data_IF_453875905377
#
_entry.id   IF_453875905377
#
_cell.length_a   1.000
_cell.length_b   1.000
_cell.length_c   1.000
_cell.angle_alpha   90.00
_cell.angle_beta   90.00
_cell.angle_gamma   90.00
#
_symmetry.space_group_name_H-M   'P 1'
#
loop_
_entity.id
_entity.type
_entity.pdbx_description
1 polymer ?
#
# COMPACT_ATOMS: atom_id res chain seq x y z
N UNK A 1 12.01 -18.22 -63.62
CA UNK A 1 12.28 -16.25 -63.44
C UNK A 1 11.03 -15.99 -62.91
N UNK A 2 11.13 -15.34 -61.90
CA UNK A 2 10.50 -14.16 -61.31
C UNK A 2 9.60 -13.90 -60.26
N UNK A 3 10.51 -13.67 -58.84
CA UNK A 3 9.49 -12.74 -58.03
C UNK A 3 8.17 -13.57 -57.30
N UNK A 4 8.31 -14.30 -55.48
CA UNK A 4 8.71 -14.01 -54.89
C UNK A 4 8.23 -12.72 -54.21
N UNK A 5 7.00 -12.58 -53.06
CA UNK A 5 6.40 -11.14 -52.26
C UNK A 5 4.96 -11.54 -52.39
N UNK A 6 4.42 -11.56 -51.53
CA UNK A 6 3.94 -10.96 -50.38
C UNK A 6 3.61 -12.01 -49.08
N UNK A 7 4.23 -12.17 -48.38
CA UNK A 7 3.98 -12.95 -47.15
C UNK A 7 4.58 -12.23 -45.84
N UNK A 8 4.30 -10.51 -45.55
CA UNK A 8 4.42 -10.26 -44.16
C UNK A 8 3.73 -8.67 -44.50
N UNK A 9 1.93 -8.67 -43.73
CA UNK A 9 1.43 -7.59 -42.85
C UNK A 9 0.77 -8.41 -41.95
N UNK A 10 0.86 -8.76 -40.94
CA UNK A 10 0.09 -9.42 -39.50
C UNK A 10 0.84 -9.45 -38.05
N UNK A 11 1.49 -8.29 -38.15
CA UNK A 11 2.38 -8.45 -37.00
C UNK A 11 2.47 -7.49 -36.04
N UNK A 12 2.07 -6.06 -36.40
CA UNK A 12 2.03 -5.02 -35.43
C UNK A 12 0.57 -4.09 -35.40
N UNK A 13 0.30 -4.38 -33.73
CA UNK A 13 -0.53 -3.81 -33.34
C UNK A 13 -1.08 -4.49 -31.74
N UNK A 14 0.27 -5.11 -30.94
CA UNK A 14 -0.10 -5.11 -29.81
C UNK A 14 1.01 -5.32 -28.51
N UNK A 15 1.34 -3.63 -28.33
CA UNK A 15 2.12 -2.62 -27.70
C UNK A 15 1.77 -1.68 -27.63
N UNK A 16 0.17 -1.66 -26.59
CA UNK A 16 -0.58 -0.11 -26.29
C UNK A 16 -0.44 -0.81 -25.07
N UNK A 17 0.09 -0.12 -24.12
CA UNK A 17 -0.24 0.10 -22.63
C UNK A 17 0.22 -0.53 -21.40
N UNK A 18 1.92 -0.51 -21.59
CA UNK A 18 2.22 -0.47 -20.29
C UNK A 18 2.26 0.78 -19.52
N UNK A 19 1.31 1.37 -19.75
CA UNK A 19 1.86 3.01 -18.87
C UNK A 19 1.74 3.16 -17.89
N UNK A 20 2.65 3.51 -17.50
CA UNK A 20 3.24 3.81 -15.85
C UNK A 20 2.40 3.45 -14.69
N UNK A 21 2.13 2.11 -14.33
CA UNK A 21 1.81 2.24 -13.25
C UNK A 21 1.84 3.39 -11.85
N UNK A 22 1.47 3.75 -11.54
CA UNK A 22 1.96 5.01 -10.37
C UNK A 22 3.24 4.03 -9.36
N UNK A 23 4.06 4.41 -9.11
CA UNK A 23 5.21 3.64 -8.50
C UNK A 23 4.58 3.79 -6.69
N UNK A 24 4.21 2.32 -6.49
CA UNK A 24 4.00 2.21 -5.25
C UNK A 24 4.90 2.89 -3.85
N UNK A 25 4.21 3.18 -2.72
CA UNK A 25 5.62 3.93 -1.96
C UNK A 25 5.37 3.12 -0.66
N UNK A 26 6.19 2.78 -0.18
CA UNK A 26 5.96 1.84 1.17
C UNK A 26 6.39 2.99 2.03
N UNK A 27 5.33 3.17 3.31
CA UNK A 27 5.68 3.56 4.37
C UNK A 27 6.03 2.63 5.46
N UNK A 28 6.45 3.01 6.89
CA UNK A 28 6.59 2.02 7.70
C UNK A 28 6.90 3.06 8.81
N UNK A 29 6.48 2.44 10.19
CA UNK A 29 6.24 2.91 11.44
C UNK A 29 5.76 2.52 12.44
N UNK A 30 5.58 2.48 13.58
CA UNK A 30 5.66 1.71 14.66
C UNK A 30 3.66 2.19 15.70
N UNK A 31 3.14 1.01 15.87
CA UNK A 31 1.96 1.35 16.41
C UNK A 31 1.79 0.25 17.68
N UNK A 32 1.07 0.80 18.77
CA UNK A 32 0.91 -0.01 19.91
C UNK A 32 -0.70 -0.38 19.88
N UNK A 33 -1.09 -1.38 20.78
CA UNK A 33 -2.45 -1.77 21.22
C UNK A 33 -2.81 -3.11 20.25
N UNK A 34 -1.95 -3.57 19.29
CA UNK A 34 -2.73 -4.39 18.41
C UNK A 34 -2.02 -5.79 19.42
N UNK A 35 -3.08 -6.25 20.13
CA UNK A 35 -2.85 -7.58 21.10
C UNK A 35 -3.27 -9.18 20.11
N UNK A 36 -4.00 -8.99 18.88
CA UNK A 36 -4.52 -10.24 18.43
C UNK A 36 -5.03 -9.93 17.02
N UNK A 37 -5.17 -10.68 16.41
CA UNK A 37 -5.19 -10.80 14.85
C UNK A 37 -6.73 -9.85 14.39
N UNK A 38 -7.69 -9.97 15.14
CA UNK A 38 -8.67 -9.18 15.23
C UNK A 38 -8.66 -7.52 15.18
N UNK A 39 -7.19 -7.39 15.97
CA UNK A 39 -6.98 -6.22 16.49
C UNK A 39 -6.74 -5.54 15.20
N UNK A 40 -5.39 -6.30 14.47
CA UNK A 40 -4.65 -5.72 13.07
C UNK A 40 -5.72 -6.05 11.75
N UNK A 41 -6.97 -6.72 11.82
CA UNK A 41 -7.89 -6.70 11.08
C UNK A 41 -8.92 -5.33 10.65
N UNK A 42 -8.97 -4.88 11.88
CA UNK A 42 -9.69 -3.41 12.39
C UNK A 42 -8.71 -2.39 11.25
N UNK A 43 -7.50 -2.46 12.32
CA UNK A 43 -6.54 -1.37 11.59
C UNK A 43 -6.21 -1.70 10.26
N UNK A 44 -6.20 -2.74 9.76
CA UNK A 44 -5.91 -3.14 8.54
C UNK A 44 -7.27 -2.44 7.73
N UNK A 45 -8.29 -2.31 7.90
CA UNK A 45 -9.63 -2.26 7.16
C UNK A 45 -9.81 -0.79 7.68
N UNK A 46 -9.45 0.24 8.41
CA UNK A 46 -9.69 1.57 8.27
C UNK A 46 -8.62 2.39 8.02
N UNK A 47 -7.83 1.86 7.61
CA UNK A 47 -6.25 2.51 6.60
C UNK A 47 -6.58 2.16 5.34
N UNK A 48 -6.97 1.41 5.25
CA UNK A 48 -7.28 0.67 3.14
C UNK A 48 -8.51 1.71 3.05
N UNK A 49 -9.30 1.21 3.90
CA UNK A 49 -10.58 2.51 3.21
C UNK A 49 -10.61 4.04 3.21
N UNK A 50 -9.66 4.54 4.04
CA UNK A 50 -10.01 5.62 4.40
C UNK A 50 -8.36 6.66 4.21
N UNK A 51 -7.35 5.81 3.57
CA UNK A 51 -6.22 6.45 3.28
C UNK A 51 -6.60 5.96 1.48
N UNK A 52 -6.50 7.55 0.52
CA UNK A 52 -6.23 7.01 -0.86
C UNK A 52 -5.38 6.35 -1.46
N UNK A 53 -5.35 6.02 -2.14
CA UNK A 53 -5.01 4.92 -3.16
C UNK A 53 -3.83 3.82 -2.39
N UNK A 54 -4.33 3.16 -1.04
CA UNK A 54 -3.75 2.63 -0.32
C UNK A 54 -3.77 0.61 -0.97
N UNK A 55 -2.51 -0.06 -1.27
CA UNK A 55 -2.75 -1.05 -2.11
C UNK A 55 -2.54 -2.16 -0.85
N UNK A 56 -2.08 -1.98 0.46
CA UNK A 56 -1.73 -3.45 1.18
C UNK A 56 -1.36 -2.27 2.10
N UNK A 57 -2.50 -2.89 3.49
CA UNK A 57 -2.00 -2.98 4.92
C UNK A 57 -1.45 -3.70 5.80
N UNK A 58 -0.35 -3.92 6.29
CA UNK A 58 0.44 -5.27 7.42
C UNK A 58 0.79 -4.17 8.24
N UNK A 59 0.15 -5.34 9.84
CA UNK A 59 0.77 -5.30 11.07
C UNK A 59 1.77 -6.42 11.30
N UNK A 60 3.22 -6.28 11.62
CA UNK A 60 4.08 -7.42 12.08
C UNK A 60 4.41 -6.91 13.45
N UNK A 61 5.44 -8.25 14.07
CA UNK A 61 5.87 -7.49 15.26
C UNK A 61 6.84 -6.43 15.23
N UNK A 62 7.00 -6.13 16.17
CA UNK A 62 7.92 -4.39 16.52
C UNK A 62 9.53 -5.09 17.54
N UNK A 63 9.59 -3.91 17.51
CA UNK A 63 11.14 -3.78 18.14
C UNK A 63 11.02 -4.33 19.24
N UNK A 64 9.91 -4.04 19.81
CA UNK A 64 9.97 -4.05 21.43
C UNK A 64 8.34 -4.98 21.73
N UNK A 65 7.89 -5.67 22.77
CA UNK A 65 6.96 -6.69 22.96
C UNK A 65 5.51 -5.50 23.00
N UNK A 66 5.77 -4.42 23.33
CA UNK A 66 4.27 -3.37 23.06
C UNK A 66 4.10 -2.88 22.18
N UNK A 67 5.34 -2.93 21.00
CA UNK A 67 4.47 -2.58 19.73
C UNK A 67 4.87 -3.31 18.50
N UNK A 68 3.96 -2.61 17.34
CA UNK A 68 3.88 -3.44 16.32
C UNK A 68 4.70 -2.73 14.98
N UNK A 69 5.24 -3.20 14.29
CA UNK A 69 5.88 -2.77 13.08
C UNK A 69 4.25 -2.18 12.29
N UNK A 70 3.97 -1.25 11.74
CA UNK A 70 3.14 -1.19 10.77
C UNK A 70 3.51 -0.65 9.16
N UNK A 71 2.92 -1.26 8.20
CA UNK A 71 3.55 -1.27 6.67
C UNK A 71 2.42 -1.08 6.28
N UNK A 72 2.41 0.65 5.39
CA UNK A 72 1.04 0.79 4.08
C UNK A 72 1.71 0.85 3.10
N UNK A 73 1.50 0.48 1.88
CA UNK A 73 1.74 0.42 0.54
C UNK A 73 0.46 0.90 -0.17
N UNK A 74 1.09 2.18 -0.79
CA UNK A 74 0.25 2.95 -1.22
C UNK A 74 0.91 3.90 -2.47
N UNK A 75 -0.36 4.40 -3.74
CA UNK A 75 0.31 5.21 -4.14
C UNK A 75 0.52 6.57 -4.32
N UNK A 76 0.05 6.85 -3.27
CA UNK A 76 0.12 8.15 -2.34
C UNK A 76 1.43 8.71 -1.81
N UNK A 77 2.02 9.67 -2.25
CA UNK A 77 3.31 10.06 -1.57
C UNK A 77 2.98 10.83 -0.60
N UNK A 78 1.49 11.11 0.13
CA UNK A 78 2.22 12.34 0.87
C UNK A 78 0.81 11.47 2.65
N UNK A 79 0.98 10.12 2.70
CA UNK A 79 0.65 9.45 3.96
C UNK A 79 2.00 10.24 5.38
N UNK A 80 1.21 10.70 6.55
CA UNK A 80 1.57 11.00 7.43
C UNK A 80 0.99 10.28 8.39
N UNK A 81 1.85 10.19 9.69
CA UNK A 81 1.18 10.07 11.05
C UNK A 81 -0.48 10.51 11.21
N UNK A 82 -0.09 11.72 11.11
CA UNK A 82 -1.74 12.39 11.09
C UNK A 82 -2.40 11.74 10.67
N UNK A 83 -2.64 11.77 9.40
CA UNK A 83 -3.67 11.08 8.50
C UNK A 83 -4.15 9.62 8.62
N UNK A 84 -2.62 8.94 8.59
CA UNK A 84 -3.08 7.64 9.15
C UNK A 84 -3.89 7.28 10.67
N UNK A 85 -3.50 8.43 11.42
CA UNK A 85 -4.29 8.57 13.06
C UNK A 85 -5.75 8.85 12.57
N UNK A 86 -5.97 9.71 12.01
CA UNK A 86 -7.36 10.45 11.48
C UNK A 86 -7.84 9.07 10.76
N UNK A 87 -7.33 8.27 9.96
CA UNK A 87 -7.73 7.24 9.11
C UNK A 87 -8.67 5.93 10.32
N UNK A 88 -7.77 5.52 11.21
CA UNK A 88 -8.44 4.98 12.52
C UNK A 88 -9.41 5.12 13.35
N UNK A 89 -10.09 6.60 12.56
CA UNK A 89 -11.36 6.89 13.47
C UNK A 89 -11.28 7.00 14.65
N UNK A 90 -12.47 6.01 15.69
CA UNK A 90 -13.01 5.63 16.78
C UNK A 90 -11.70 4.91 17.14
N UNK A 91 -11.03 4.28 15.97
CA UNK A 91 -9.84 2.79 16.85
C UNK A 91 -9.01 3.76 17.09
N UNK A 92 -8.96 5.08 16.77
CA UNK A 92 -7.45 5.89 17.60
C UNK A 92 -7.72 5.83 19.27
N UNK A 93 -8.67 5.63 19.59
CA UNK A 93 -8.80 5.41 21.41
C UNK A 93 -7.81 4.58 22.09
N UNK A 94 -7.54 3.14 21.05
CA UNK A 94 -7.41 2.21 21.43
C UNK A 94 -5.98 1.79 20.97
N UNK A 95 -5.91 1.83 19.87
CA UNK A 95 -4.42 2.16 19.16
C UNK A 95 -3.80 3.66 18.67
N UNK A 96 -2.20 3.90 18.98
CA UNK A 96 -1.83 4.63 18.50
C UNK A 96 -0.53 4.38 17.80
N UNK A 97 -0.38 5.13 16.95
CA UNK A 97 0.88 5.44 15.60
C UNK A 97 1.90 6.37 16.29
N UNK A 98 2.81 5.76 16.79
CA UNK A 98 3.92 6.38 17.15
C UNK A 98 4.98 6.66 16.49
N UNK A 99 4.66 6.24 14.84
CA UNK A 99 5.86 6.75 14.11
C UNK A 99 5.25 6.18 12.93
N UNK A 100 5.60 6.93 11.58
CA UNK A 100 5.01 6.81 10.24
C UNK A 100 6.20 7.16 9.43
N UNK A 101 6.50 6.14 8.48
CA UNK A 101 7.92 7.61 7.46
C UNK A 101 7.68 6.79 5.75
N UNK A 102 7.97 7.47 5.12
CA UNK A 102 8.22 7.39 3.71
C UNK A 102 9.70 6.69 4.07
N UNK A 103 9.90 4.92 3.48
CA UNK A 103 10.71 4.05 3.54
C UNK A 103 12.06 5.00 2.07
#
# INVERSE_FOLDING_TARGET
MKKIFLALSLLMTAAINAADAPKAVTYEGQITGVVCASCKAHITAALSQKLTDVVSVDVKAGETPDTQKLIVVAHNESITKESATEALGTYSKNYQILSLAKK
#
